data_IF_562945197413
#
_entry.id   IF_562945197413
#
_cell.length_a   1.000
_cell.length_b   1.000
_cell.length_c   1.000
_cell.angle_alpha   90.00
_cell.angle_beta   90.00
_cell.angle_gamma   90.00
#
_symmetry.space_group_name_H-M   'P 1'
#
loop_
_entity.id
_entity.type
_entity.pdbx_description
1 polymer ?
#
# COMPACT_ATOMS: atom_id res chain seq x y z
N UNK A 1 -45.95 -31.31 -31.26
CA UNK A 1 -45.46 -30.52 -31.54
C UNK A 1 -45.58 -30.53 -33.28
N UNK A 2 -45.92 -29.58 -33.85
CA UNK A 2 -45.66 -29.03 -35.62
C UNK A 2 -44.86 -29.56 -35.95
N UNK A 3 -44.43 -29.84 -36.83
CA UNK A 3 -42.72 -30.12 -38.25
C UNK A 3 -42.30 -28.78 -37.85
N UNK A 4 -42.79 -27.80 -38.51
CA UNK A 4 -42.37 -26.42 -38.35
C UNK A 4 -42.02 -25.95 -36.87
N UNK A 5 -42.21 -26.15 -35.90
CA UNK A 5 -41.78 -26.09 -34.76
C UNK A 5 -40.73 -26.90 -34.20
N UNK A 6 -40.35 -28.37 -34.59
CA UNK A 6 -39.44 -28.64 -34.66
C UNK A 6 -37.71 -28.54 -35.32
N UNK A 7 -38.42 -27.95 -36.78
CA UNK A 7 -37.17 -27.56 -37.00
C UNK A 7 -37.03 -26.28 -36.96
N UNK A 8 -37.92 -25.15 -36.09
CA UNK A 8 -37.20 -23.88 -35.62
C UNK A 8 -36.52 -24.00 -34.14
N UNK A 9 -36.73 -24.84 -33.62
CA UNK A 9 -36.07 -25.49 -32.50
C UNK A 9 -34.45 -25.93 -32.98
N UNK A 10 -34.37 -26.76 -33.85
CA UNK A 10 -32.96 -27.38 -34.53
C UNK A 10 -32.00 -26.20 -34.70
N UNK A 11 -33.14 -25.38 -36.26
CA UNK A 11 -32.56 -24.04 -36.48
C UNK A 11 -31.72 -23.40 -35.32
N UNK A 12 -32.78 -23.10 -34.06
CA UNK A 12 -31.85 -22.06 -33.42
C UNK A 12 -30.79 -23.15 -32.34
N UNK A 13 -31.39 -24.21 -31.86
CA UNK A 13 -29.79 -25.02 -31.35
C UNK A 13 -28.49 -24.98 -32.08
N UNK A 14 -28.69 -24.63 -33.86
CA UNK A 14 -27.65 -24.89 -34.85
C UNK A 14 -27.47 -23.65 -34.74
N UNK A 15 -28.21 -22.62 -34.54
CA UNK A 15 -27.00 -21.05 -34.31
C UNK A 15 -26.47 -20.91 -32.71
N UNK A 16 -27.52 -21.45 -31.56
CA UNK A 16 -26.98 -21.28 -30.36
C UNK A 16 -25.44 -21.91 -30.31
N UNK A 17 -25.40 -22.78 -30.84
CA UNK A 17 -24.13 -24.26 -31.11
C UNK A 17 -22.77 -23.55 -31.38
N UNK A 18 -23.29 -22.71 -32.69
CA UNK A 18 -22.08 -22.08 -33.86
C UNK A 18 -21.85 -20.99 -32.95
N UNK A 19 -22.77 -20.38 -32.10
CA UNK A 19 -22.31 -18.94 -31.62
C UNK A 19 -21.15 -19.16 -30.28
N UNK A 20 -21.56 -20.36 -29.89
CA UNK A 20 -20.49 -21.35 -28.72
C UNK A 20 -19.29 -21.54 -29.36
N UNK A 21 -19.64 -22.27 -30.32
CA UNK A 21 -18.32 -22.58 -31.11
C UNK A 21 -17.31 -21.61 -31.53
N UNK A 22 -18.06 -20.52 -31.98
CA UNK A 22 -17.32 -19.25 -32.27
C UNK A 22 -16.37 -18.42 -31.31
N UNK A 23 -17.27 -18.07 -29.99
CA UNK A 23 -16.89 -17.94 -28.79
C UNK A 23 -15.70 -18.68 -28.09
N UNK A 24 -16.20 -20.18 -28.14
CA UNK A 24 -14.68 -20.89 -27.38
C UNK A 24 -13.58 -21.14 -28.19
N UNK A 25 -13.55 -20.40 -29.41
CA UNK A 25 -12.89 -20.20 -30.65
C UNK A 25 -12.00 -19.07 -30.51
N UNK A 26 -12.43 -18.00 -30.38
CA UNK A 26 -12.54 -16.16 -30.77
C UNK A 26 -11.31 -16.39 -30.14
N UNK A 27 -10.55 -16.20 -29.42
CA UNK A 27 -9.16 -16.60 -28.68
C UNK A 27 -8.01 -17.11 -30.04
N UNK A 28 -8.31 -18.26 -30.39
CA UNK A 28 -7.74 -18.99 -31.08
C UNK A 28 -7.76 -18.52 -32.66
N UNK A 29 -8.53 -17.61 -33.43
CA UNK A 29 -8.79 -17.47 -34.46
C UNK A 29 -8.39 -16.23 -34.25
N UNK A 30 -8.41 -15.33 -33.21
CA UNK A 30 -7.76 -13.61 -33.13
C UNK A 30 -5.96 -14.15 -32.96
N UNK A 31 -5.73 -14.99 -32.18
CA UNK A 31 -4.07 -15.80 -32.23
C UNK A 31 -3.72 -16.12 -33.86
N UNK A 32 -4.49 -16.54 -34.81
CA UNK A 32 -4.03 -17.27 -35.70
C UNK A 32 -4.14 -16.11 -36.83
N UNK A 33 -4.70 -14.99 -36.82
CA UNK A 33 -4.61 -14.33 -37.55
C UNK A 33 -3.61 -13.42 -37.38
N UNK A 34 -3.36 -13.15 -35.97
CA UNK A 34 -2.39 -11.84 -35.70
C UNK A 34 -0.84 -12.65 -35.64
N UNK A 35 -0.62 -13.77 -35.58
CA UNK A 35 0.31 -15.11 -35.95
C UNK A 35 0.50 -14.94 -37.62
N UNK A 36 -0.32 -15.16 -38.26
CA UNK A 36 -0.23 -14.53 -39.82
C UNK A 36 0.26 -13.56 -40.45
N UNK A 37 -0.09 -12.00 -39.20
CA UNK A 37 0.16 -11.00 -39.43
C UNK A 37 1.65 -10.98 -39.01
N UNK A 38 1.96 -11.53 -37.83
CA UNK A 38 3.41 -11.43 -37.29
C UNK A 38 4.61 -12.22 -38.63
N UNK A 39 3.99 -12.97 -38.93
CA UNK A 39 4.83 -13.68 -40.16
C UNK A 39 5.04 -13.15 -40.80
N UNK A 40 3.94 -11.88 -41.72
CA UNK A 40 3.85 -11.20 -43.13
C UNK A 40 5.23 -10.10 -42.86
N UNK A 41 4.89 -9.79 -41.60
CA UNK A 41 5.82 -8.22 -40.47
C UNK A 41 7.08 -9.18 -40.72
N UNK A 42 7.34 -9.97 -40.05
CA UNK A 42 8.76 -10.50 -40.13
C UNK A 42 9.16 -10.42 -41.76
N UNK A 43 8.62 -11.75 -42.70
CA UNK A 43 8.79 -11.66 -43.58
C UNK A 43 9.20 -10.87 -44.97
N UNK A 44 8.35 -9.81 -44.86
CA UNK A 44 8.63 -8.69 -45.40
C UNK A 44 9.37 -7.43 -45.30
N UNK A 45 9.90 -7.73 -43.66
CA UNK A 45 10.75 -6.91 -43.05
C UNK A 45 9.84 -4.97 -42.70
N UNK A 46 8.56 -5.23 -42.77
CA UNK A 46 7.84 -4.39 -42.68
C UNK A 46 7.35 -3.06 -42.09
N UNK A 47 8.62 -3.58 -40.84
CA UNK A 47 8.80 -1.82 -40.05
C UNK A 47 10.48 -1.65 -39.95
N UNK A 48 11.41 -2.12 -40.87
CA UNK A 48 12.97 -2.47 -40.21
C UNK A 48 13.06 -2.82 -38.69
N UNK A 49 12.35 -3.82 -38.10
CA UNK A 49 12.40 -4.37 -37.45
C UNK A 49 13.21 -5.70 -37.21
N UNK A 50 14.39 -6.00 -36.38
CA UNK A 50 15.06 -7.48 -36.50
C UNK A 50 13.97 -8.65 -35.92
N UNK A 51 13.44 -9.26 -37.24
CA UNK A 51 13.03 -10.59 -37.35
C UNK A 51 12.77 -11.45 -35.83
N UNK A 52 13.77 -11.12 -34.92
CA UNK A 52 13.71 -11.88 -33.59
C UNK A 52 12.88 -11.20 -32.46
N UNK A 53 11.96 -10.50 -32.90
CA UNK A 53 11.94 -9.11 -31.59
C UNK A 53 10.26 -9.45 -31.97
N UNK A 54 9.72 -10.05 -32.75
CA UNK A 54 7.85 -9.67 -33.12
C UNK A 54 7.46 -11.58 -32.27
N UNK A 55 7.14 -11.46 -31.46
CA UNK A 55 6.55 -12.52 -30.98
C UNK A 55 4.78 -12.49 -30.66
N UNK A 56 3.92 -13.67 -31.27
CA UNK A 56 2.69 -13.78 -30.98
C UNK A 56 2.73 -14.10 -29.53
N UNK A 57 1.50 -13.73 -29.16
CA UNK A 57 1.52 -14.46 -27.55
C UNK A 57 -0.45 -14.87 -27.47
N UNK A 58 -0.51 -15.88 -27.16
CA UNK A 58 -1.71 -16.68 -26.91
C UNK A 58 -2.84 -15.54 -26.05
N UNK A 59 -4.25 -15.59 -26.99
CA UNK A 59 -5.24 -15.09 -25.85
C UNK A 59 -5.54 -15.55 -24.55
N UNK A 60 -4.63 -16.83 -24.15
CA UNK A 60 -4.76 -17.05 -22.94
C UNK A 60 -3.51 -16.63 -22.19
N UNK A 61 -2.70 -15.91 -22.68
CA UNK A 61 -1.60 -15.71 -21.82
C UNK A 61 -2.19 -14.13 -21.43
N UNK A 62 -3.03 -13.54 -22.73
CA UNK A 62 -3.47 -12.03 -22.35
C UNK A 62 -4.09 -12.16 -20.90
N UNK A 63 -4.46 -13.35 -20.20
CA UNK A 63 -4.95 -13.90 -18.75
C UNK A 63 -4.13 -12.94 -17.74
N UNK A 64 -3.00 -12.61 -18.01
CA UNK A 64 -1.38 -12.16 -17.34
C UNK A 64 -1.41 -10.56 -17.23
N UNK A 65 -2.24 -10.36 -18.34
CA UNK A 65 -1.87 -8.79 -18.92
C UNK A 65 -3.51 -8.19 -19.14
N UNK A 66 -3.21 -6.70 -18.22
CA UNK A 66 -4.71 -5.99 -18.54
C UNK A 66 -3.95 -4.58 -19.25
N UNK A 67 -5.00 -3.90 -20.44
CA UNK A 67 -4.99 -2.93 -20.85
C UNK A 67 -5.30 -1.90 -20.17
N UNK A 68 -3.73 -1.44 -20.06
CA UNK A 68 -3.42 0.09 -19.77
C UNK A 68 -4.26 1.34 -20.42
N UNK A 69 -5.38 1.18 -21.36
CA UNK A 69 -6.15 2.26 -21.91
C UNK A 69 -7.58 1.71 -21.31
N UNK A 70 -7.79 0.74 -20.74
CA UNK A 70 -9.32 0.37 -20.89
C UNK A 70 -10.28 1.25 -19.99
N UNK A 71 -10.31 2.14 -19.03
CA UNK A 71 -10.39 3.55 -18.91
C UNK A 71 -9.78 4.65 -19.37
N UNK A 72 -9.18 4.78 -20.49
CA UNK A 72 -8.82 6.52 -20.92
C UNK A 72 -9.95 7.25 -21.02
N UNK A 73 -9.01 8.30 -20.27
CA UNK A 73 -9.83 9.65 -20.20
C UNK A 73 -10.06 10.39 -21.40
N UNK A 74 -11.42 11.35 -21.17
CA UNK A 74 -11.73 11.93 -22.29
C UNK A 74 -10.83 12.57 -23.03
N UNK A 75 -11.23 12.98 -23.84
CA UNK A 75 -9.90 13.54 -24.81
C UNK A 75 -8.43 12.67 -25.44
N UNK A 76 -7.99 11.77 -24.60
CA UNK A 76 -7.19 10.90 -24.58
C UNK A 76 -7.63 9.79 -26.20
N UNK A 77 -6.45 9.00 -26.51
CA UNK A 77 -6.25 8.25 -27.88
C UNK A 77 -4.83 7.63 -28.04
N UNK A 78 -4.85 6.48 -28.01
CA UNK A 78 -3.39 6.39 -28.10
C UNK A 78 -3.21 5.32 -29.69
N UNK A 79 -1.29 5.76 -30.26
CA UNK A 79 -1.38 5.00 -31.69
C UNK A 79 0.12 4.29 -31.11
N UNK A 80 0.09 3.35 -31.24
CA UNK A 80 1.21 1.97 -30.92
C UNK A 80 1.80 2.40 -29.25
N UNK A 81 2.81 2.83 -28.96
CA UNK A 81 3.01 3.03 -27.41
C UNK A 81 2.63 4.51 -27.30
N UNK A 82 2.53 5.34 -27.83
CA UNK A 82 2.26 7.09 -27.91
C UNK A 82 1.09 7.18 -27.98
N UNK A 83 0.73 7.63 -26.05
CA UNK A 83 -0.33 8.74 -25.89
C UNK A 83 -0.80 10.00 -26.69
N UNK A 84 -1.33 10.55 -26.56
CA UNK A 84 -2.17 11.39 -27.28
C UNK A 84 -3.11 12.09 -26.65
N UNK A 85 -3.59 13.39 -26.63
CA UNK A 85 -4.90 14.16 -26.20
C UNK A 85 -5.16 15.26 -26.96
N UNK A 86 -6.24 15.16 -27.38
CA UNK A 86 -7.31 16.40 -27.84
C UNK A 86 -8.31 16.70 -27.26
N UNK A 87 -8.43 18.01 -26.56
CA UNK A 87 -9.82 18.58 -25.92
C UNK A 87 -10.45 18.87 -26.54
N UNK A 88 -11.61 19.10 -25.99
CA UNK A 88 -12.68 19.89 -26.65
C UNK A 88 -12.78 21.12 -25.46
N UNK A 89 -11.91 21.62 -25.04
CA UNK A 89 -11.91 22.69 -24.35
C UNK A 89 -10.52 22.87 -23.58
N UNK A 90 -9.88 24.47 -23.26
CA UNK A 90 -8.83 24.91 -22.44
C UNK A 90 -8.71 23.77 -21.80
N UNK A 91 -7.50 23.42 -21.03
CA UNK A 91 -7.10 22.80 -19.73
C UNK A 91 -5.71 23.07 -19.33
N UNK A 92 -5.27 23.29 -18.35
CA UNK A 92 -3.87 23.40 -18.38
C UNK A 92 -3.16 22.18 -18.14
N UNK A 93 -1.74 22.00 -17.98
CA UNK A 93 -0.69 21.07 -18.43
C UNK A 93 -1.05 20.69 -16.83
N UNK A 94 -1.39 21.25 -16.14
CA UNK A 94 -1.39 20.25 -14.79
C UNK A 94 -1.99 19.49 -13.99
N UNK A 95 -3.47 19.65 -15.13
CA UNK A 95 -4.79 18.91 -14.98
C UNK A 95 -4.37 17.74 -16.36
N UNK A 96 -3.70 18.13 -17.14
CA UNK A 96 -3.21 16.92 -17.51
C UNK A 96 -2.78 16.06 -17.61
N UNK A 97 -1.16 16.58 -17.03
CA UNK A 97 -0.55 16.03 -16.22
C UNK A 97 -1.30 14.82 -15.69
N UNK A 98 -1.85 15.63 -13.88
CA UNK A 98 -2.59 14.79 -13.50
C UNK A 98 -3.67 13.31 -13.76
N UNK A 99 -4.62 13.57 -14.99
CA UNK A 99 -5.04 13.07 -15.66
C UNK A 99 -4.34 11.50 -16.13
N UNK A 100 -2.86 12.06 -16.46
CA UNK A 100 -2.49 10.62 -17.29
C UNK A 100 -1.35 10.14 -16.54
N UNK A 101 -0.83 10.70 -15.48
CA UNK A 101 0.36 10.20 -14.93
C UNK A 101 0.80 8.42 -14.63
N UNK A 102 -0.66 7.68 -14.61
CA UNK A 102 -1.26 6.99 -13.97
C UNK A 102 -0.94 5.90 -15.15
N UNK A 103 -0.77 6.16 -16.50
CA UNK A 103 -0.84 5.38 -17.81
C UNK A 103 0.80 5.77 -18.30
N UNK A 104 1.42 6.58 -17.84
CA UNK A 104 2.72 6.48 -17.95
C UNK A 104 4.30 5.97 -16.69
N UNK A 105 4.92 5.79 -17.53
CA UNK A 105 6.71 5.58 -16.95
C UNK A 105 6.68 7.03 -15.51
N UNK A 106 6.24 7.65 -15.39
CA UNK A 106 6.72 9.00 -15.06
C UNK A 106 6.18 9.03 -13.40
N UNK A 107 7.05 8.60 -12.78
CA UNK A 107 6.75 8.55 -11.74
C UNK A 107 6.33 10.26 -10.56
N UNK A 108 6.59 11.53 -11.00
CA UNK A 108 6.17 12.73 -10.57
C UNK A 108 5.43 13.66 -11.65
N UNK A 109 5.14 14.12 -11.55
CA UNK A 109 3.84 15.48 -11.76
C UNK A 109 4.74 16.13 -12.24
N UNK A 110 5.86 17.26 -11.71
CA UNK A 110 6.83 17.68 -12.47
C UNK A 110 7.86 17.75 -13.67
N UNK A 111 8.12 16.53 -13.67
CA UNK A 111 8.64 15.85 -14.80
C UNK A 111 7.74 15.33 -15.99
N UNK A 112 6.63 14.95 -15.58
CA UNK A 112 5.28 15.30 -17.21
C UNK A 112 5.33 16.28 -17.61
N UNK A 113 4.86 17.18 -16.13
CA UNK A 113 4.39 18.43 -16.50
C UNK A 113 5.96 19.29 -17.79
N UNK A 114 7.11 19.45 -17.28
CA UNK A 114 8.08 19.54 -18.27
C UNK A 114 8.25 19.20 -19.23
N UNK A 115 8.63 17.71 -19.69
CA UNK A 115 8.10 17.05 -20.64
C UNK A 115 6.76 17.48 -21.88
N UNK A 116 5.47 17.71 -21.13
CA UNK A 116 4.84 17.93 -21.66
C UNK A 116 4.76 19.13 -22.17
N UNK A 117 5.53 20.32 -21.49
CA UNK A 117 5.66 21.65 -21.93
C UNK A 117 6.53 21.58 -23.62
N UNK A 118 7.89 21.11 -23.13
CA UNK A 118 8.97 21.28 -24.06
C UNK A 118 8.42 20.35 -25.50
N UNK A 119 7.79 19.00 -25.36
CA UNK A 119 7.77 18.19 -26.26
C UNK A 119 6.79 19.25 -27.22
N UNK A 120 5.51 19.50 -26.96
CA UNK A 120 4.74 20.22 -27.30
C UNK A 120 4.77 21.63 -27.23
N UNK A 121 5.66 22.38 -27.14
CA UNK A 121 5.92 24.36 -27.46
C UNK A 121 5.12 24.83 -26.92
N UNK A 122 4.26 23.93 -25.73
CA UNK A 122 3.61 24.91 -25.02
C UNK A 122 4.05 26.11 -24.23
N UNK A 123 3.65 27.12 -24.29
CA UNK A 123 4.80 28.14 -23.56
C UNK A 123 3.52 28.80 -22.26
N UNK A 124 2.25 28.63 -22.11
CA UNK A 124 1.88 29.64 -21.16
C UNK A 124 0.87 28.47 -20.12
N UNK A 125 1.43 27.17 -20.31
CA UNK A 125 0.61 25.86 -19.57
C UNK A 125 -0.53 25.81 -19.63
N UNK A 126 -1.35 26.15 -21.03
CA UNK A 126 -2.37 26.15 -21.33
C UNK A 126 -2.29 25.13 -22.27
N UNK A 127 -3.15 23.89 -22.95
CA UNK A 127 -3.41 23.24 -23.79
C UNK A 127 -4.47 23.78 -24.26
N UNK A 128 -4.79 24.49 -25.60
CA UNK A 128 -5.90 25.08 -26.16
C UNK A 128 -6.87 23.95 -26.89
N UNK A 129 -8.25 24.07 -26.47
CA UNK A 129 -9.19 23.01 -27.37
C UNK A 129 -8.78 22.89 -28.91
N UNK A 130 -8.50 21.56 -29.03
CA UNK A 130 -8.69 21.16 -30.40
C UNK A 130 -6.73 20.60 -30.51
N UNK A 131 -6.19 21.25 -29.75
CA UNK A 131 -4.73 21.00 -29.68
C UNK A 131 -4.32 19.40 -29.51
N UNK A 132 -3.27 18.95 -30.72
CA UNK A 132 -3.15 17.77 -30.37
C UNK A 132 -1.89 17.79 -29.63
N UNK A 133 -1.83 17.19 -28.18
CA UNK A 133 -0.30 16.87 -27.24
C UNK A 133 0.35 15.16 -27.33
N UNK A 134 1.09 15.42 -27.41
CA UNK A 134 2.12 13.79 -27.60
C UNK A 134 2.42 13.70 -25.82
N UNK A 135 2.21 12.74 -25.27
CA UNK A 135 2.43 11.99 -24.16
C UNK A 135 3.57 11.33 -24.05
N UNK A 136 4.99 11.74 -24.13
CA UNK A 136 5.85 10.43 -23.58
C UNK A 136 6.03 9.51 -22.92
N UNK A 137 6.99 8.43 -22.73
CA UNK A 137 7.05 7.55 -21.84
C UNK A 137 5.90 7.10 -21.28
N UNK A 138 4.67 6.74 -22.26
CA UNK A 138 3.42 6.27 -22.17
C UNK A 138 3.43 4.86 -21.77
N UNK A 139 2.77 4.19 -21.33
CA UNK A 139 2.94 2.72 -21.06
C UNK A 139 2.42 2.08 -22.07
N UNK A 140 3.17 0.38 -22.92
CA UNK A 140 2.38 -0.01 -23.71
C UNK A 140 0.53 -0.43 -23.32
N UNK A 141 0.08 -0.56 -24.52
CA UNK A 141 -1.17 -0.76 -24.00
C UNK A 141 -1.53 -1.88 -23.07
N UNK A 142 -0.56 -2.91 -23.32
CA UNK A 142 -1.00 -4.06 -22.51
C UNK A 142 0.28 -3.98 -21.51
N UNK A 143 -0.15 -4.13 -19.89
CA UNK A 143 1.01 -4.43 -19.15
C UNK A 143 0.87 -5.32 -18.53
N UNK A 144 1.65 -6.17 -17.87
CA UNK A 144 1.31 -7.22 -17.08
C UNK A 144 0.20 -7.19 -15.91
N UNK A 145 -0.38 -7.29 -15.23
CA UNK A 145 -1.64 -7.32 -14.51
C UNK A 145 -1.15 -7.44 -13.15
N UNK A 146 -0.51 -6.56 -12.84
CA UNK A 146 -0.14 -6.63 -11.00
C UNK A 146 -1.07 -6.67 -10.16
N UNK A 147 -2.46 -6.34 -10.62
CA UNK A 147 -3.21 -6.76 -9.57
C UNK A 147 -3.65 -8.08 -9.18
N UNK A 148 -3.67 -8.32 -10.30
CA UNK A 148 -4.31 -10.16 -10.25
C UNK A 148 -2.87 -11.23 -9.83
N UNK A 149 -2.22 -10.64 -10.75
CA UNK A 149 -0.67 -11.40 -10.02
C UNK A 149 -0.15 -10.83 -8.39
N UNK A 150 -0.77 -10.49 -7.85
CA UNK A 150 -0.29 -10.34 -6.37
C UNK A 150 0.17 -11.56 -5.49
N UNK A 151 1.32 -11.80 -4.73
CA UNK A 151 1.82 -12.73 -4.18
C UNK A 151 0.32 -13.56 -3.29
N UNK A 152 -0.29 -14.56 -4.14
CA UNK A 152 -1.71 -15.05 -3.22
C UNK A 152 -1.60 -15.56 -1.44
N UNK A 153 -0.50 -15.37 -1.14
CA UNK A 153 -0.28 -15.83 0.15
C UNK A 153 0.87 -14.70 0.40
N UNK A 154 1.00 -14.39 1.87
CA UNK A 154 2.03 -13.26 1.97
C UNK A 154 3.38 -14.12 2.16
N UNK A 155 4.43 -13.21 2.17
CA UNK A 155 5.72 -14.12 2.25
C UNK A 155 6.74 -13.81 3.31
N UNK A 156 7.94 -14.54 3.55
CA UNK A 156 9.02 -14.08 4.18
C UNK A 156 9.65 -13.12 4.25
N UNK A 157 9.04 -12.16 4.93
CA UNK A 157 9.63 -10.46 4.62
C UNK A 157 10.81 -10.47 5.35
N UNK A 158 11.68 -9.88 4.45
CA UNK A 158 13.02 -8.90 4.39
C UNK A 158 12.64 -7.61 4.73
N UNK A 159 11.55 -6.48 5.27
CA UNK A 159 11.52 -5.64 5.05
C UNK A 159 12.40 -4.24 5.14
N UNK A 160 12.22 -3.28 4.60
CA UNK A 160 12.83 -1.83 5.23
C UNK A 160 11.79 -0.41 5.01
N UNK A 161 11.16 -0.14 6.17
CA UNK A 161 10.62 1.27 5.98
C UNK A 161 11.03 2.17 5.74
N UNK A 162 10.29 3.16 4.63
CA UNK A 162 10.15 3.84 4.41
C UNK A 162 9.48 5.63 4.75
N UNK A 163 9.82 6.31 5.08
CA UNK A 163 8.74 7.73 5.21
C UNK A 163 8.48 7.93 3.86
N UNK A 164 6.65 8.91 3.51
CA UNK A 164 6.23 8.90 2.29
C UNK A 164 6.85 9.84 1.39
N UNK A 165 7.54 10.79 1.33
CA UNK A 165 8.11 11.63 1.50
C UNK A 165 9.47 11.01 0.60
N UNK A 166 10.27 9.82 1.36
CA UNK A 166 11.11 9.28 0.73
C UNK A 166 10.75 8.12 -0.24
N UNK A 167 9.57 7.57 -0.07
CA UNK A 167 8.86 6.85 -1.08
C UNK A 167 8.69 7.57 -2.42
N UNK A 168 8.10 8.39 -2.22
CA UNK A 168 8.18 9.71 -3.19
C UNK A 168 8.85 10.07 -3.90
N UNK A 169 10.22 9.89 -4.33
CA UNK A 169 11.30 10.63 -4.51
C UNK A 169 11.70 9.84 -5.94
N UNK A 170 11.66 10.20 -7.09
CA UNK A 170 12.29 9.22 -8.09
C UNK A 170 13.40 8.85 -7.91
N UNK A 171 14.86 9.13 -7.18
CA UNK A 171 15.46 8.29 -6.92
C UNK A 171 15.43 7.27 -6.31
N UNK A 172 14.34 7.03 -5.65
CA UNK A 172 13.90 5.90 -4.60
C UNK A 172 13.86 4.75 -5.24
N UNK A 173 13.24 4.92 -6.43
CA UNK A 173 12.56 3.93 -7.45
C UNK A 173 14.44 3.12 -8.20
N UNK A 174 15.12 4.09 -8.31
CA UNK A 174 16.52 3.76 -8.45
C UNK A 174 17.35 2.66 -7.83
N UNK A 175 17.12 2.78 -6.63
CA UNK A 175 17.44 2.00 -5.15
C UNK A 175 16.76 0.54 -5.16
N UNK A 176 15.62 0.44 -5.78
CA UNK A 176 14.80 -1.01 -5.54
C UNK A 176 15.82 -2.40 -5.94
N UNK A 177 16.84 -1.93 -7.33
CA UNK A 177 17.99 -3.73 -6.96
C UNK A 177 18.58 -3.73 -6.13
N UNK A 178 19.32 -2.69 -5.50
CA UNK A 178 20.18 -2.47 -4.63
C UNK A 178 19.55 -3.31 -3.64
N UNK A 179 18.23 -2.73 -3.18
CA UNK A 179 17.61 -3.75 -1.99
C UNK A 179 17.29 -5.00 -2.05
N UNK A 180 17.35 -5.44 -3.72
CA UNK A 180 16.88 -6.80 -4.01
C UNK A 180 18.40 -7.40 -3.78
N UNK A 181 19.40 -6.95 -4.30
CA UNK A 181 20.88 -7.63 -4.10
C UNK A 181 21.27 -8.03 -2.43
N UNK A 182 20.27 -7.14 -1.98
CA UNK A 182 20.88 -7.50 -0.20
C UNK A 182 19.76 -8.22 0.28
N UNK A 183 19.08 -8.66 -0.39
CA UNK A 183 18.34 -9.85 0.02
C UNK A 183 16.78 -9.08 1.04
N UNK A 184 16.72 -8.06 0.40
CA UNK A 184 15.45 -7.31 0.99
C UNK A 184 14.54 -7.52 0.05
N UNK A 185 13.39 -8.16 0.18
CA UNK A 185 12.14 -8.43 -0.19
C UNK A 185 10.92 -7.63 -0.20
N UNK A 186 10.84 -6.72 0.83
CA UNK A 186 9.84 -5.86 0.79
C UNK A 186 10.02 -4.33 1.30
N UNK A 187 8.87 -3.41 0.78
CA UNK A 187 8.97 -2.28 1.45
C UNK A 187 7.91 -2.03 2.45
N UNK A 188 7.83 -1.48 3.47
CA UNK A 188 7.15 -0.69 4.19
C UNK A 188 7.25 0.64 3.77
N UNK A 189 6.48 1.31 3.31
CA UNK A 189 5.94 3.25 2.82
C UNK A 189 4.79 3.58 3.55
N UNK A 190 5.03 4.64 4.43
CA UNK A 190 3.93 5.45 4.78
C UNK A 190 3.11 6.02 3.46
N UNK A 191 1.55 5.55 3.69
CA UNK A 191 0.59 6.93 2.69
C UNK A 191 0.10 7.64 3.40
N UNK A 192 -0.26 7.21 5.10
CA UNK A 192 -0.07 8.68 6.06
C UNK A 192 0.43 7.65 7.12
N UNK A 193 1.62 8.80 7.81
CA UNK A 193 1.79 8.78 9.40
C UNK A 193 1.35 9.69 10.02
N UNK A 194 1.71 9.89 11.35
CA UNK A 194 0.73 10.66 12.20
C UNK A 194 1.15 11.70 12.42
N UNK A 195 1.52 12.66 11.38
CA UNK A 195 1.10 13.89 10.83
C UNK A 195 0.03 14.39 9.99
N UNK A 196 -0.45 12.81 9.66
CA UNK A 196 -2.27 13.10 8.84
C UNK A 196 -1.79 13.62 7.14
N UNK A 197 -0.59 13.56 6.66
CA UNK A 197 -0.43 13.86 5.33
C UNK A 197 -0.72 12.63 4.90
N UNK A 198 -1.72 12.49 3.15
CA UNK A 198 -2.01 11.24 2.74
C UNK A 198 -1.41 11.93 1.11
N UNK A 199 -0.03 10.95 1.59
CA UNK A 199 1.01 11.43 0.67
C UNK A 199 0.89 10.46 -0.73
N UNK A 200 -0.32 9.95 -1.12
CA UNK A 200 -1.11 10.02 -2.64
C UNK A 200 -2.01 11.05 -2.77
N UNK A 201 -2.81 10.41 -4.34
CA UNK A 201 -3.85 11.09 -4.77
C UNK A 201 -4.91 10.36 -4.32
N UNK A 202 -6.18 10.50 -4.05
CA UNK A 202 -6.93 9.91 -3.04
C UNK A 202 -8.29 10.31 -3.19
N UNK A 203 -9.69 9.38 -3.67
CA UNK A 203 -10.69 9.53 -3.93
C UNK A 203 -11.57 9.51 -3.12
N UNK A 204 -11.26 9.53 -1.83
CA UNK A 204 -11.62 9.62 -0.29
C UNK A 204 -12.29 10.90 -0.10
N UNK A 205 -13.23 10.63 0.50
CA UNK A 205 -14.18 12.18 0.70
C UNK A 205 -13.11 12.97 1.41
N UNK A 206 -12.82 12.62 2.61
CA UNK A 206 -12.46 13.68 3.91
C UNK A 206 -10.89 13.90 3.05
N UNK A 207 -10.04 13.31 2.32
CA UNK A 207 -8.77 13.92 1.99
C UNK A 207 -9.16 15.00 0.91
N UNK A 208 -10.23 14.63 0.15
CA UNK A 208 -10.44 16.23 -1.04
C UNK A 208 -11.24 16.93 -0.71
N UNK A 209 -12.08 16.62 0.43
CA UNK A 209 -12.58 18.13 1.60
C UNK A 209 -11.57 18.54 2.17
N UNK A 210 -10.76 17.92 3.06
CA UNK A 210 -9.97 18.64 3.86
C UNK A 210 -8.46 18.73 2.96
N UNK A 211 -8.46 18.77 1.80
CA UNK A 211 -7.08 18.83 1.21
C UNK A 211 -6.00 18.02 1.90
N UNK A 212 -5.88 16.81 2.33
CA UNK A 212 -4.90 15.87 3.22
C UNK A 212 -3.80 15.56 2.55
N UNK A 213 -3.99 15.56 1.66
CA UNK A 213 -3.51 15.19 0.20
C UNK A 213 -2.17 16.30 -0.23
N UNK A 214 -2.69 17.37 0.14
CA UNK A 214 -1.71 19.04 -0.13
C UNK A 214 -0.17 18.81 -0.36
N UNK A 215 0.12 18.28 0.59
CA UNK A 215 1.65 17.97 0.39
C UNK A 215 1.69 16.39 0.39
N UNK A 216 1.33 15.91 -0.36
CA UNK A 216 1.94 14.46 -0.80
C UNK A 216 2.87 14.38 -1.92
N UNK A 217 3.69 13.43 -1.59
CA UNK A 217 5.00 12.92 -2.43
C UNK A 217 4.82 12.28 -3.24
N UNK A 218 3.55 10.86 -3.45
CA UNK A 218 3.77 9.97 -3.90
C UNK A 218 2.77 10.35 -5.22
N UNK A 219 3.46 10.81 -6.59
CA UNK A 219 2.34 11.07 -7.32
C UNK A 219 1.85 10.18 -7.73
N UNK A 220 2.18 9.13 -8.27
CA UNK A 220 1.95 7.84 -9.16
C UNK A 220 1.73 6.09 -8.17
N UNK A 221 0.87 6.12 -7.37
CA UNK A 221 1.30 4.95 -6.39
C UNK A 221 1.54 3.77 -7.74
N UNK A 222 0.65 3.83 -8.64
CA UNK A 222 0.80 2.68 -9.54
C UNK A 222 1.86 2.64 -10.57
N UNK A 223 2.59 3.19 -10.39
CA UNK A 223 3.62 3.39 -10.90
C UNK A 223 4.94 2.60 -9.82
N UNK A 224 5.00 3.47 -8.66
CA UNK A 224 5.72 2.72 -7.50
C UNK A 224 5.64 0.93 -7.38
N UNK A 225 3.99 0.70 -7.38
CA UNK A 225 4.25 -0.71 -7.14
C UNK A 225 4.42 -1.30 -8.29
N UNK A 226 3.91 -0.92 -9.57
CA UNK A 226 4.72 -1.61 -11.00
C UNK A 226 6.51 -1.69 -10.92
N UNK A 227 7.13 -0.65 -10.24
CA UNK A 227 8.19 -0.65 -10.27
C UNK A 227 9.34 -1.53 -9.29
N UNK A 228 8.38 -1.76 -8.30
CA UNK A 228 8.82 -2.67 -7.10
C UNK A 228 8.48 -4.17 -7.68
N UNK A 229 7.27 -4.53 -8.21
CA UNK A 229 7.37 -5.84 -8.74
C UNK A 229 7.71 -5.99 -9.75
N UNK A 230 8.59 -5.34 -10.58
CA UNK A 230 9.57 -5.48 -11.57
C UNK A 230 10.64 -5.99 -10.74
N UNK A 231 10.60 -5.45 -9.72
CA UNK A 231 11.91 -6.04 -8.83
C UNK A 231 11.70 -6.95 -8.23
N UNK A 232 10.54 -7.75 -7.97
CA UNK A 232 10.21 -8.81 -6.62
C UNK A 232 10.28 -8.03 -5.30
N UNK A 233 10.07 -7.15 -5.17
CA UNK A 233 9.67 -6.13 -3.79
C UNK A 233 8.18 -6.21 -3.26
N UNK A 234 7.53 -6.95 -2.38
CA UNK A 234 6.43 -6.88 -1.72
C UNK A 234 5.98 -5.51 -1.12
N UNK A 235 4.90 -5.07 -1.38
CA UNK A 235 4.69 -3.71 -1.03
C UNK A 235 3.58 -3.75 0.19
N UNK A 236 4.31 -3.16 0.86
CA UNK A 236 3.40 -2.83 1.93
C UNK A 236 2.73 -1.70 2.78
N UNK A 237 1.69 -0.80 2.66
CA UNK A 237 1.37 0.47 2.90
C UNK A 237 0.95 0.75 3.94
N UNK A 238 1.41 1.24 4.68
CA UNK A 238 1.35 2.02 5.99
C UNK A 238 0.41 3.00 6.19
N UNK A 239 -0.40 3.14 7.61
CA UNK A 239 -1.58 4.27 7.91
C UNK A 239 -1.27 3.94 9.21
N UNK A 240 -1.32 5.56 9.98
CA UNK A 240 -1.28 6.23 10.77
C UNK A 240 -3.12 5.85 10.91
N UNK A 241 -3.49 5.58 12.13
CA UNK A 241 -4.83 5.53 12.35
C UNK A 241 -5.61 6.85 12.92
N UNK A 242 -5.34 6.30 14.36
CA UNK A 242 -6.22 7.54 15.64
C UNK A 242 -5.35 8.69 15.73
N UNK A 243 -3.69 8.54 15.83
CA UNK A 243 -2.52 9.53 15.78
C UNK A 243 -2.54 10.23 14.81
N UNK A 244 -3.32 11.50 14.24
CA UNK A 244 -3.53 11.77 13.02
C UNK A 244 -3.91 13.63 13.37
N UNK A 245 -2.61 14.34 13.22
CA UNK A 245 -2.23 15.97 13.16
C UNK A 245 -3.56 16.72 12.32
N UNK A 246 -3.40 16.22 10.84
CA UNK A 246 -4.35 17.11 9.66
C UNK A 246 -5.80 16.54 9.85
N UNK A 247 -5.98 15.37 10.46
CA UNK A 247 -7.62 15.14 10.73
C UNK A 247 -8.05 15.87 11.40
N UNK A 248 -7.18 15.90 13.05
CA UNK A 248 -7.54 16.35 14.38
C UNK A 248 -7.85 18.01 14.22
N UNK A 249 -7.03 18.56 13.00
CA UNK A 249 -7.00 19.92 12.78
C UNK A 249 -7.98 20.26 11.72
N UNK A 250 -8.11 19.82 10.94
CA UNK A 250 -9.23 20.50 9.93
C UNK A 250 -10.47 19.60 10.71
N UNK A 251 -11.05 18.33 11.32
CA UNK A 251 -12.59 18.59 11.68
C UNK A 251 -12.35 18.34 13.41
N UNK A 252 -12.85 19.12 13.92
CA UNK A 252 -13.24 19.93 15.66
C UNK A 252 -14.32 18.40 16.06
N UNK A 253 -14.83 17.39 15.36
CA UNK A 253 -15.74 16.27 15.54
C UNK A 253 -14.63 15.46 15.48
N UNK A 254 -13.96 15.01 15.04
CA UNK A 254 -12.79 13.99 15.29
C UNK A 254 -11.83 13.96 16.63
N UNK A 255 -11.98 15.24 17.37
CA UNK A 255 -10.97 15.46 18.39
C UNK A 255 -11.43 14.16 19.69
N UNK A 256 -10.44 13.67 20.77
CA UNK A 256 -11.42 13.18 21.57
C UNK A 256 -11.41 14.78 22.62
N UNK A 257 -12.49 14.85 24.15
CA UNK A 257 -12.86 15.70 24.33
C UNK A 257 -12.40 15.57 25.90
N UNK A 258 -12.48 16.63 26.56
CA UNK A 258 -12.23 16.87 27.81
C UNK A 258 -13.26 16.85 28.73
N UNK A 259 -13.41 16.02 29.50
CA UNK A 259 -14.62 15.91 30.99
C UNK A 259 -14.93 16.97 31.38
N UNK A 260 -13.69 17.56 31.87
CA UNK A 260 -13.77 19.07 32.32
C UNK A 260 -14.58 20.38 32.11
N UNK A 261 -13.88 19.90 30.41
CA UNK A 261 -14.13 21.90 29.97
C UNK A 261 -14.82 21.52 29.08
N UNK A 262 -15.21 19.97 28.26
CA UNK A 262 -16.05 19.88 27.15
C UNK A 262 -15.51 20.72 25.77
N UNK A 263 -14.42 20.79 25.79
CA UNK A 263 -13.48 21.13 24.88
C UNK A 263 -12.65 19.69 24.16
N UNK A 264 -11.43 20.51 23.45
CA UNK A 264 -10.33 19.17 22.85
C UNK A 264 -9.54 18.89 24.39
N UNK A 265 -9.14 17.59 24.25
CA UNK A 265 -8.35 17.10 24.98
C UNK A 265 -7.10 17.41 24.99
N UNK A 266 -6.60 17.27 25.88
CA UNK A 266 -4.88 17.94 25.98
C UNK A 266 -4.69 19.14 25.25
N UNK A 267 -5.16 20.45 25.35
CA UNK A 267 -4.44 21.50 24.16
C UNK A 267 -3.31 21.83 24.52
N UNK A 268 -2.53 21.51 23.34
CA UNK A 268 -0.85 21.84 23.10
C UNK A 268 0.12 20.83 23.79
N UNK A 269 -0.84 19.36 23.85
CA UNK A 269 -0.12 17.92 23.33
C UNK A 269 0.52 17.70 22.07
N UNK A 270 2.11 17.33 21.85
CA UNK A 270 2.58 17.70 20.21
C UNK A 270 1.60 16.08 20.20
N UNK A 271 0.78 14.89 20.57
CA UNK A 271 0.40 13.67 19.90
C UNK A 271 -1.44 14.58 20.05
N UNK A 272 -1.16 14.27 18.93
CA UNK A 272 -2.77 14.70 18.33
C UNK A 272 -3.71 13.80 18.06
N UNK A 273 -4.67 13.18 18.73
CA UNK A 273 -5.14 11.92 18.49
C UNK A 273 -7.09 11.84 18.02
N UNK A 274 -7.06 11.69 17.32
CA UNK A 274 -8.65 11.55 16.85
C UNK A 274 -9.11 10.19 17.95
N UNK A 275 -10.46 10.45 18.03
CA UNK A 275 -11.34 9.65 18.98
C UNK A 275 -11.43 7.93 18.31
N UNK A 276 -10.95 7.56 19.10
CA UNK A 276 -10.98 6.08 18.53
C UNK A 276 -12.58 5.17 17.87
N UNK A 277 -13.26 6.11 18.92
CA UNK A 277 -14.84 5.77 18.81
C UNK A 277 -15.76 6.16 17.80
N UNK A 278 -15.12 7.13 17.37
CA UNK A 278 -15.68 8.39 16.30
C UNK A 278 -15.92 7.36 15.00
N UNK A 279 -17.16 6.88 14.21
CA UNK A 279 -17.32 5.99 13.32
C UNK A 279 -16.99 6.95 11.50
N UNK A 280 -16.79 8.11 11.99
CA UNK A 280 -16.38 8.93 11.01
C UNK A 280 -14.66 8.93 10.97
N UNK A 281 -14.06 9.34 11.24
CA UNK A 281 -12.47 8.68 11.88
C UNK A 281 -12.12 7.33 11.61
N UNK A 282 -13.15 6.19 11.85
CA UNK A 282 -12.76 5.06 11.65
C UNK A 282 -12.87 4.55 9.87
N UNK A 283 -14.30 4.79 9.80
CA UNK A 283 -14.73 5.01 8.18
C UNK A 283 -14.06 5.74 6.94
N UNK A 284 -13.53 6.85 7.66
CA UNK A 284 -12.26 7.40 6.67
C UNK A 284 -11.13 6.50 6.64
N UNK A 285 -10.50 6.28 7.66
CA UNK A 285 -9.07 5.01 7.44
C UNK A 285 -9.49 3.97 6.77
N UNK A 286 -10.66 3.49 7.22
CA UNK A 286 -11.53 2.21 6.16
C UNK A 286 -11.35 2.50 4.67
N UNK A 287 -11.87 3.65 4.54
CA UNK A 287 -12.05 3.80 2.76
C UNK A 287 -10.78 4.40 2.35
N UNK A 288 -9.84 4.52 2.73
CA UNK A 288 -8.41 4.67 2.19
C UNK A 288 -7.64 3.72 2.06
N UNK A 289 -7.70 2.60 3.00
CA UNK A 289 -7.00 1.36 3.09
C UNK A 289 -7.62 0.54 2.14
N UNK A 290 -9.03 0.38 1.63
CA UNK A 290 -9.52 0.02 0.35
C UNK A 290 -9.17 0.72 -0.42
N UNK A 291 -8.65 2.07 -0.62
CA UNK A 291 -8.57 2.60 -2.30
C UNK A 291 -6.71 1.71 -2.43
N UNK A 292 -6.30 1.80 -1.20
CA UNK A 292 -4.90 1.00 -1.61
C UNK A 292 -4.99 -0.44 -1.90
N UNK A 293 -5.49 -0.66 -1.44
CA UNK A 293 -5.89 -2.34 -1.76
C UNK A 293 -6.12 -2.40 -3.53
N UNK A 294 -7.50 -1.43 -3.25
CA UNK A 294 -7.42 -1.76 -4.98
C UNK A 294 -6.47 -0.88 -6.07
N UNK A 295 -6.04 -0.43 -5.38
CA UNK A 295 -4.63 0.16 -6.37
C UNK A 295 -3.33 -0.74 -6.51
N UNK A 296 -3.69 -1.57 -5.71
CA UNK A 296 -2.56 -3.04 -5.87
C UNK A 296 -1.18 -3.18 -5.07
N UNK A 297 -1.64 -2.89 -3.72
CA UNK A 297 -0.59 -3.37 -2.89
C UNK A 297 -0.96 -4.34 -2.28
N UNK A 298 0.63 -5.19 -1.98
CA UNK A 298 -0.26 -6.82 -1.37
C UNK A 298 -0.91 -6.48 -0.03
N UNK A 299 0.22 -5.65 0.78
CA UNK A 299 -0.86 -5.33 2.20
C UNK A 299 -0.76 -4.44 2.73
N UNK A 300 -1.90 -4.12 3.54
CA UNK A 300 -2.31 -2.60 4.43
C UNK A 300 -1.97 -2.97 5.19
N UNK A 301 -0.71 -2.01 6.20
CA UNK A 301 -0.45 -2.46 7.58
C UNK A 301 -1.50 -0.77 8.44
N UNK A 302 -1.57 -1.12 9.23
CA UNK A 302 -2.31 -0.12 10.10
C UNK A 302 -1.18 -0.13 11.40
N UNK A 303 -0.88 1.36 12.11
CA UNK A 303 -0.28 1.64 12.57
C UNK A 303 -0.93 2.90 13.81
N UNK A 304 -0.45 2.75 15.06
CA UNK A 304 -1.50 3.45 16.01
C UNK A 304 -2.84 3.47 16.15
N UNK A 305 -3.46 2.24 15.76
CA UNK A 305 -4.40 1.75 16.03
C UNK A 305 -4.74 1.23 17.34
N UNK A 306 -4.88 2.28 18.64
CA UNK A 306 -4.89 2.19 20.03
C UNK A 306 -5.72 3.54 20.50
N UNK A 307 -5.87 3.76 21.62
CA UNK A 307 -5.75 4.41 21.99
C UNK A 307 -4.85 5.62 22.64
N UNK A 308 -4.61 7.03 23.26
CA UNK A 308 -3.54 7.67 23.59
C UNK A 308 -3.05 6.88 24.94
N UNK A 309 -2.08 6.99 24.77
CA UNK A 309 -1.31 6.67 26.26
C UNK A 309 -0.94 7.71 27.08
N UNK A 310 -0.47 8.52 26.76
CA UNK A 310 0.04 9.99 27.23
C UNK A 310 -1.10 11.13 27.61
N UNK A 311 -0.54 11.76 27.98
CA UNK A 311 -1.88 12.66 29.17
C UNK A 311 -2.57 12.72 29.86
N UNK A 312 -3.76 13.63 30.47
CA UNK A 312 -4.51 13.59 31.04
C UNK A 312 -5.87 11.85 30.87
N UNK A 313 -5.37 11.05 30.95
CA UNK A 313 -6.40 9.48 30.96
C UNK A 313 -7.83 10.39 31.50
N UNK A 314 -7.51 10.64 33.06
CA UNK A 314 -8.95 11.07 33.97
C UNK A 314 -9.72 12.15 32.95
N UNK A 315 -9.35 12.72 32.26
CA UNK A 315 -10.11 13.75 31.90
C UNK A 315 -10.79 13.77 30.69
N UNK A 316 -10.13 12.27 29.74
CA UNK A 316 -10.16 12.06 28.50
C UNK A 316 -11.91 11.50 28.62
N UNK A 317 -12.41 12.14 27.60
CA UNK A 317 -13.93 11.83 27.04
C UNK A 317 -14.18 11.63 25.44
N UNK A 318 -14.39 10.04 25.56
CA UNK A 318 -14.80 9.35 24.30
C UNK A 318 -16.55 9.50 23.79
N UNK A 319 -16.91 11.09 23.51
CA UNK A 319 -18.47 11.71 23.50
C UNK A 319 -18.62 10.40 22.07
N UNK A 320 -17.85 9.64 21.70
CA UNK A 320 -19.27 8.98 20.19
C UNK A 320 -18.96 7.25 20.93
N UNK A 321 -18.37 7.18 21.99
CA UNK A 321 -18.87 5.74 22.76
C UNK A 321 -19.92 5.56 23.77
N UNK A 322 -20.79 4.20 23.23
CA UNK A 322 -21.67 4.49 24.10
C UNK A 322 -21.65 3.66 26.04
N UNK A 323 -20.30 4.24 25.89
CA UNK A 323 -19.97 3.08 26.86
C UNK A 323 -20.26 1.67 27.38
N UNK A 324 -20.45 1.26 26.77
CA UNK A 324 -20.82 -0.63 27.00
C UNK A 324 -19.55 -1.62 26.71
N UNK A 325 -18.75 -0.78 25.55
CA UNK A 325 -17.66 -1.49 25.16
C UNK A 325 -16.22 -1.15 25.37
N UNK A 326 -15.27 -1.93 26.16
CA UNK A 326 -13.91 -2.00 26.55
C UNK A 326 -13.21 -1.45 25.38
N UNK A 327 -12.27 -0.42 25.68
CA UNK A 327 -11.29 0.14 24.61
C UNK A 327 -11.03 -1.22 23.59
N UNK A 328 -10.12 -2.32 24.25
CA UNK A 328 -10.22 -3.66 23.55
C UNK A 328 -11.07 -4.00 22.34
N UNK A 329 -12.48 -3.83 22.41
CA UNK A 329 -13.52 -4.17 21.46
C UNK A 329 -13.93 -3.20 20.87
N UNK A 330 -13.33 -1.95 20.95
CA UNK A 330 -13.88 -0.77 20.05
C UNK A 330 -12.48 -0.61 19.14
N UNK A 331 -11.55 -1.39 19.67
CA UNK A 331 -10.08 -1.23 18.16
C UNK A 331 -10.32 -2.57 17.28
N UNK A 332 -11.24 -3.84 18.36
CA UNK A 332 -11.31 -4.76 17.37
C UNK A 332 -12.74 -4.79 16.39
N UNK A 333 -13.59 -4.03 16.80
CA UNK A 333 -14.55 -4.12 15.96
C UNK A 333 -14.20 -2.81 15.16
N UNK A 334 -13.58 -2.07 15.10
CA UNK A 334 -12.86 -1.36 13.94
C UNK A 334 -11.97 -2.08 12.95
N UNK A 335 -11.03 -2.86 13.33
CA UNK A 335 -10.31 -3.98 12.32
C UNK A 335 -10.66 -4.85 11.99
N UNK A 336 -12.26 -5.78 12.75
CA UNK A 336 -13.05 -6.48 11.90
C UNK A 336 -13.51 -5.75 10.69
N UNK A 337 -13.69 -4.52 10.81
CA UNK A 337 -14.78 -4.32 9.24
C UNK A 337 -14.02 -3.55 8.18
N UNK A 338 -12.52 -3.06 9.09
CA UNK A 338 -10.96 -2.88 7.84
C UNK A 338 -10.78 -4.29 7.23
N UNK A 339 -10.64 -5.35 7.85
CA UNK A 339 -10.09 -6.33 7.49
C UNK A 339 -11.02 -7.23 6.42
N UNK A 340 -12.57 -7.31 6.47
CA UNK A 340 -12.89 -7.42 5.39
C UNK A 340 -13.19 -6.90 4.48
N UNK A 341 -13.39 -5.64 4.47
CA UNK A 341 -13.29 -4.68 3.21
C UNK A 341 -11.79 -4.76 2.30
N UNK A 342 -10.35 -4.80 3.15
CA UNK A 342 -9.45 -4.87 2.52
C UNK A 342 -9.52 -5.99 1.77
N UNK A 343 -9.59 -6.98 2.71
CA UNK A 343 -9.52 -8.97 2.48
C UNK A 343 -10.34 -8.66 0.93
N UNK A 344 -11.75 -8.03 0.56
CA UNK A 344 -12.58 -8.06 -0.43
C UNK A 344 -11.90 -7.40 -1.60
N UNK A 345 -11.00 -6.29 -1.06
CA UNK A 345 -10.59 -5.52 -2.14
C UNK A 345 -9.00 -6.35 -2.82
N UNK A 346 -8.21 -7.12 -2.10
CA UNK A 346 -7.62 -8.20 -2.48
C UNK A 346 -6.48 -7.90 -1.71
N UNK A 347 -6.44 -7.16 -0.76
CA UNK A 347 -4.92 -7.16 0.14
C UNK A 347 -4.80 -7.74 1.25
N UNK A 348 -3.72 -7.92 1.96
CA UNK A 348 -3.66 -8.34 3.29
C UNK A 348 -4.15 -7.47 4.44
N UNK A 349 -3.94 -7.54 5.29
CA UNK A 349 -4.04 -6.61 6.58
C UNK A 349 -3.52 -6.70 7.76
N UNK A 350 -1.74 -6.31 7.66
CA UNK A 350 -1.61 -6.13 8.93
C UNK A 350 -1.60 -5.02 9.93
N UNK A 351 -1.29 -5.20 11.40
CA UNK A 351 -0.99 -4.28 12.31
C UNK A 351 0.42 -3.84 13.38
N UNK A 352 0.18 -2.63 13.54
CA UNK A 352 1.64 -2.88 14.41
C UNK A 352 0.75 -2.92 16.05
N UNK A 353 1.36 -3.63 16.69
CA UNK A 353 1.16 -3.26 17.99
C UNK A 353 2.35 -2.45 19.06
N UNK A 354 2.06 -1.68 20.07
CA UNK A 354 3.14 -1.49 21.04
C UNK A 354 3.77 -1.93 21.94
N UNK A 355 4.90 -1.90 22.02
CA UNK A 355 6.22 -3.54 21.94
C UNK A 355 5.59 -4.11 23.60
N UNK A 356 5.24 -2.92 24.30
CA UNK A 356 4.87 -3.57 25.63
C UNK A 356 4.08 -4.31 26.06
N UNK A 357 2.99 -4.36 25.01
CA UNK A 357 1.45 -5.42 24.77
C UNK A 357 1.99 -6.53 24.24
N UNK A 358 3.24 -6.80 24.04
CA UNK A 358 3.90 -8.29 23.58
C UNK A 358 4.03 -8.93 25.10
N UNK A 359 3.79 -8.55 26.42
CA UNK A 359 3.90 -9.02 27.51
C UNK A 359 2.78 -9.66 28.00
N UNK A 360 1.52 -9.05 27.61
CA UNK A 360 0.08 -9.44 28.01
C UNK A 360 -0.39 -8.87 29.16
N UNK A 361 -0.03 -7.78 29.83
CA UNK A 361 -0.02 -6.89 30.96
C UNK A 361 -1.37 -6.32 30.42
N UNK A 362 -2.42 -6.52 31.43
CA UNK A 362 -3.68 -6.42 31.36
C UNK A 362 -3.68 -4.66 31.76
N UNK A 363 -2.84 -4.38 32.36
CA UNK A 363 -2.62 -2.40 32.54
C UNK A 363 -2.24 -1.86 31.30
N UNK A 364 -1.39 -2.72 30.02
CA UNK A 364 -0.83 -1.93 28.92
C UNK A 364 -2.05 -2.40 27.82
N UNK A 365 -2.70 -3.47 28.05
CA UNK A 365 -4.17 -3.66 27.32
C UNK A 365 -5.02 -2.90 27.59
N UNK A 366 -5.45 -2.54 28.48
CA UNK A 366 -6.68 -1.42 29.11
C UNK A 366 -6.73 -0.19 28.90
N UNK A 367 -5.26 0.23 28.84
CA UNK A 367 -4.67 1.55 28.35
C UNK A 367 -4.57 1.56 26.82
N UNK A 368 -4.03 1.00 26.05
CA UNK A 368 -3.69 1.06 24.64
C UNK A 368 -5.45 0.71 23.96
N UNK A 369 -5.85 -0.38 24.57
CA UNK A 369 -7.28 -1.13 23.79
C UNK A 369 -6.47 -2.42 22.73
N UNK A 370 -5.16 -2.88 22.65
CA UNK A 370 -4.65 -3.50 22.49
C UNK A 370 -4.60 -5.11 23.20
N UNK A 371 -5.55 -5.82 22.47
CA UNK A 371 -5.92 -7.34 23.29
C UNK A 371 -5.74 -8.41 21.77
N UNK A 372 -4.38 -9.03 21.68
CA UNK A 372 -3.85 -9.51 20.83
C UNK A 372 -4.79 -10.71 20.73
N UNK A 373 -5.45 -11.28 21.58
CA UNK A 373 -6.36 -11.93 21.61
C UNK A 373 -7.57 -12.18 20.37
N UNK A 374 -8.00 -10.97 20.59
CA UNK A 374 -8.99 -10.37 20.05
C UNK A 374 -8.74 -9.67 18.43
N UNK A 375 -7.60 -9.57 18.47
CA UNK A 375 -7.26 -8.51 17.33
C UNK A 375 -6.81 -9.50 15.98
N UNK A 376 -6.05 -10.74 16.73
CA UNK A 376 -5.61 -11.33 15.91
C UNK A 376 -6.45 -12.33 15.16
N UNK A 377 -8.09 -12.19 15.68
CA UNK A 377 -9.00 -12.79 14.92
C UNK A 377 -9.68 -11.94 13.08
N UNK A 378 -9.08 -10.37 13.46
CA UNK A 378 -8.82 -9.58 12.15
C UNK A 378 -7.76 -9.45 11.56
N UNK A 379 -6.86 -10.06 11.49
CA UNK A 379 -5.49 -9.79 10.88
C UNK A 379 -4.95 -10.40 10.16
N UNK A 380 -4.23 -10.40 9.17
CA UNK A 380 -3.17 -11.31 8.87
C UNK A 380 -2.32 -11.28 9.09
N UNK A 381 -1.47 -10.60 10.04
CA UNK A 381 0.03 -10.67 10.70
C UNK A 381 -0.06 -9.26 11.36
N UNK A 382 0.26 -9.77 12.45
CA UNK A 382 1.00 -8.31 13.91
C UNK A 382 2.44 -8.58 13.82
N UNK A 383 2.66 -7.39 13.68
CA UNK A 383 4.06 -6.67 13.76
C UNK A 383 4.43 -5.64 15.09
N UNK A 384 4.63 -6.16 16.52
CA UNK A 384 4.85 -5.89 17.30
C UNK A 384 6.77 -4.97 17.21
N UNK A 385 6.59 -3.77 17.88
CA UNK A 385 7.17 -2.73 17.96
C UNK A 385 8.14 -3.28 18.84
N UNK A 386 9.27 -4.30 18.55
CA UNK A 386 9.53 -4.89 20.17
C UNK A 386 11.07 -3.74 19.71
N UNK A 387 11.30 -2.51 20.07
CA UNK A 387 12.40 -1.59 20.01
C UNK A 387 13.15 -1.88 21.47
N UNK A 388 13.86 -2.99 21.57
CA UNK A 388 14.95 -2.88 22.84
C UNK A 388 15.04 -1.63 23.47
N UNK A 389 15.95 -0.47 22.91
CA UNK A 389 15.94 0.93 23.44
C UNK A 389 14.82 1.50 24.21
N UNK A 390 13.16 0.97 23.99
CA UNK A 390 11.95 1.63 24.30
C UNK A 390 11.81 1.74 25.01
N UNK A 391 12.01 -0.01 25.50
CA UNK A 391 11.77 -0.52 26.83
C UNK A 391 12.39 0.10 28.17
N UNK A 392 11.21 0.57 29.42
CA UNK A 392 11.98 1.25 30.73
C UNK A 392 13.32 0.03 31.10
N UNK A 393 13.90 0.63 32.19
CA UNK A 393 15.41 0.08 32.43
C UNK A 393 14.25 -0.72 33.54
N UNK A 394 15.20 -1.37 34.11
CA UNK A 394 15.25 -2.75 34.87
C UNK A 394 13.99 -3.71 34.16
N UNK A 395 13.61 -4.25 32.71
CA UNK A 395 12.12 -4.51 31.99
C UNK A 395 12.98 -5.81 32.14
N UNK A 396 11.79 -6.99 32.18
CA UNK A 396 12.20 -8.51 32.08
C UNK A 396 13.56 -9.08 32.73
N UNK A 397 14.05 -8.58 34.05
CA UNK A 397 15.07 -9.13 34.29
C UNK A 397 16.14 -8.28 33.47
N UNK A 398 16.52 -7.51 32.76
CA UNK A 398 17.44 -6.56 32.01
C UNK A 398 17.56 -5.21 32.51
N UNK A 399 19.03 -4.92 33.40
CA UNK A 399 18.76 -3.08 34.17
C UNK A 399 18.70 -2.36 32.67
N UNK A 400 19.39 -2.39 31.02
CA UNK A 400 19.52 -2.23 30.18
C UNK A 400 18.88 -2.93 28.74
N UNK A 401 17.46 -2.70 28.84
CA UNK A 401 16.77 -3.74 27.66
C UNK A 401 17.74 -3.30 26.41
N UNK A 402 18.19 -1.83 26.08
CA UNK A 402 18.82 -1.31 24.90
C UNK A 402 19.56 -2.49 24.03
N UNK A 403 20.89 -3.02 25.36
CA UNK A 403 21.48 -3.63 24.87
C UNK A 403 21.42 -5.35 24.75
N UNK A 404 20.08 -5.63 24.93
CA UNK A 404 19.67 -7.12 24.70
C UNK A 404 19.20 -7.39 23.46
N UNK A 405 19.16 -6.76 22.29
CA UNK A 405 18.06 -7.24 21.36
C UNK A 405 17.78 -8.93 21.23
N UNK A 406 18.78 -9.66 21.31
CA UNK A 406 18.24 -10.80 20.95
C UNK A 406 16.80 -11.66 21.62
N UNK A 407 17.00 -11.07 22.65
CA UNK A 407 15.88 -11.48 23.74
C UNK A 407 15.22 -10.76 23.95
N UNK A 408 14.65 -9.72 23.56
CA UNK A 408 13.69 -8.69 23.51
C UNK A 408 12.80 -9.30 22.18
N UNK A 409 13.54 -9.23 21.05
CA UNK A 409 13.02 -10.02 19.63
C UNK A 409 12.71 -11.15 20.14
N UNK A 410 13.25 -12.20 20.50
CA UNK A 410 12.92 -13.86 21.01
C UNK A 410 11.77 -13.80 21.38
N UNK A 411 11.92 -13.21 23.22
CA UNK A 411 10.60 -13.64 23.77
C UNK A 411 9.31 -12.66 23.53
N UNK A 412 9.15 -11.26 22.78
CA UNK A 412 8.49 -10.58 22.27
C UNK A 412 7.08 -11.36 21.60
N UNK A 413 8.60 -12.10 20.18
CA UNK A 413 7.97 -12.74 19.33
C UNK A 413 6.90 -14.03 19.89
N UNK A 414 7.48 -14.42 20.60
CA UNK A 414 7.01 -16.04 21.23
C UNK A 414 5.74 -15.25 22.31
N UNK A 415 5.88 -14.96 23.02
CA UNK A 415 4.46 -13.84 23.74
C UNK A 415 3.29 -13.55 22.80
N UNK A 416 4.01 -12.84 21.80
CA UNK A 416 2.90 -12.93 20.65
C UNK A 416 1.92 -13.75 20.13
N UNK A 417 2.67 -14.65 19.75
CA UNK A 417 2.45 -15.71 18.86
C UNK A 417 1.52 -16.74 19.77
N UNK A 418 1.96 -16.64 21.25
CA UNK A 418 1.33 -17.57 22.31
C UNK A 418 -0.53 -16.81 22.32
N UNK A 419 -0.09 -15.45 22.51
CA UNK A 419 -1.50 -14.97 22.95
C UNK A 419 -2.17 -14.81 21.50
N UNK A 420 -1.69 -14.66 20.84
CA UNK A 420 -2.47 -14.52 19.34
C UNK A 420 -2.97 -15.88 18.93
N UNK A 421 -2.73 -16.99 20.01
CA UNK A 421 -2.94 -18.73 19.74
C UNK A 421 -2.98 -19.44 18.65
N UNK A 422 -1.65 -19.00 17.69
CA UNK A 422 -1.14 -19.52 16.59
C UNK A 422 -1.52 -19.59 15.36
N UNK A 423 -2.49 -18.22 15.54
CA UNK A 423 -3.23 -17.99 14.28
C UNK A 423 -3.34 -17.21 13.40
N UNK A 424 -2.23 -16.31 13.42
CA UNK A 424 -1.90 -14.58 12.56
C UNK A 424 -0.37 -15.18 12.74
N UNK A 425 0.06 -14.17 11.56
CA UNK A 425 1.88 -14.27 11.07
C UNK A 425 2.13 -13.12 12.15
N UNK A 426 3.40 -13.72 13.03
CA UNK A 426 3.97 -13.10 13.86
C UNK A 426 5.01 -12.07 13.20
N UNK A 427 5.25 -10.73 12.65
CA UNK A 427 6.32 -9.93 11.96
C UNK A 427 6.84 -8.90 12.63
N UNK A 428 7.94 -9.10 13.53
CA UNK A 428 8.30 -7.87 14.58
C UNK A 428 9.12 -6.46 13.61
N UNK A 429 8.73 -5.09 14.00
CA UNK A 429 9.84 -4.51 14.05
C UNK A 429 10.95 -4.46 14.21
N UNK A 430 11.93 -3.96 13.54
CA UNK A 430 13.47 -4.33 14.54
C UNK A 430 14.53 -2.78 14.26
N UNK A 431 14.67 -2.56 15.60
CA UNK A 431 15.17 -1.36 15.90
C UNK A 431 16.38 -1.07 14.64
N UNK A 432 16.62 -0.19 13.94
CA UNK A 432 17.33 0.02 13.19
C UNK A 432 18.16 1.36 13.05
N UNK A 433 18.16 1.94 14.66
CA UNK A 433 18.93 3.00 14.76
C UNK A 433 19.68 3.01 16.43
N UNK A 434 20.75 3.64 16.61
CA UNK A 434 21.62 3.87 17.55
C UNK A 434 21.15 4.29 18.89
N UNK A 435 19.66 4.76 18.88
CA UNK A 435 19.43 5.02 20.77
C UNK A 435 18.98 4.24 21.45
N UNK A 436 19.64 5.18 22.94
CA UNK A 436 19.78 4.17 23.94
C UNK A 436 20.64 2.85 23.71
N UNK A 437 21.68 2.74 22.68
CA UNK A 437 22.34 1.20 22.69
C UNK A 437 23.12 1.76 22.58
N UNK A 438 24.21 0.87 23.62
CA UNK A 438 25.45 1.20 24.08
C UNK A 438 27.11 0.90 22.92
N UNK A 439 26.18 -0.01 22.07
CA UNK A 439 27.28 -0.32 20.50
C UNK A 439 26.03 -0.55 19.32
N UNK A 440 25.76 0.10 19.01
CA UNK A 440 24.80 -0.16 17.62
C UNK A 440 25.94 0.07 16.69
N UNK A 441 25.86 -1.47 15.86
CA UNK A 441 26.42 -2.03 14.67
C UNK A 441 25.63 -2.81 13.66
N UNK A 442 26.90 -3.66 12.96
CA UNK A 442 25.73 -4.81 11.74
C UNK A 442 25.81 -6.32 12.84
N UNK A 443 26.55 -5.73 14.16
CA UNK A 443 26.15 -7.08 15.09
C UNK A 443 24.67 -7.38 15.61
N UNK A 444 24.22 -5.67 16.11
CA UNK A 444 23.35 -5.73 16.99
C UNK A 444 21.88 -6.24 15.96
N UNK A 445 22.20 -5.47 14.97
CA UNK A 445 20.97 -5.87 13.45
C UNK A 445 20.96 -7.48 13.52
N UNK A 446 22.06 -8.43 13.35
CA UNK A 446 22.23 -9.55 13.30
C UNK A 446 21.61 -10.53 14.71
N UNK A 447 21.81 -10.26 16.28
CA UNK A 447 21.28 -10.17 17.21
C UNK A 447 19.68 -10.15 16.89
N UNK A 448 19.41 -8.98 16.16
CA UNK A 448 17.80 -8.47 16.03
C UNK A 448 16.88 -10.08 14.94
N UNK A 449 17.48 -10.32 14.34
CA UNK A 449 17.38 -11.09 13.23
C UNK A 449 17.21 -12.14 13.06
N UNK A 450 18.60 -12.64 14.60
CA UNK A 450 18.62 -14.17 14.98
C UNK A 450 17.13 -14.68 16.17
N UNK A 451 16.89 -13.44 16.64
CA UNK A 451 15.93 -13.42 17.73
C UNK A 451 15.20 -13.55 17.05
N UNK A 452 14.26 -13.00 15.62
CA UNK A 452 13.17 -13.53 15.13
C UNK A 452 13.00 -14.39 14.53
N UNK A 453 14.01 -15.11 13.74
CA UNK A 453 14.21 -16.40 13.13
C UNK A 453 13.92 -17.40 14.56
N UNK A 454 14.70 -17.22 15.70
CA UNK A 454 14.62 -18.67 16.59
C UNK A 454 13.13 -18.48 17.19
N UNK A 455 12.46 -17.12 16.92
CA UNK A 455 11.21 -17.27 17.70
C UNK A 455 9.82 -17.74 16.70
N UNK A 456 10.36 -18.34 15.58
CA UNK A 456 9.69 -18.89 14.78
C UNK A 456 8.84 -17.70 13.77
N UNK A 457 8.44 -16.22 14.48
CA UNK A 457 8.44 -15.60 13.34
C UNK A 457 8.66 -15.24 11.63
N UNK A 458 7.57 -14.96 10.80
CA UNK A 458 7.53 -14.72 9.64
C UNK A 458 8.40 -13.11 8.91
N UNK A 459 9.70 -13.42 9.09
CA UNK A 459 10.34 -12.31 8.55
C UNK A 459 10.47 -11.04 9.78
N UNK A 460 10.41 -10.00 9.26
CA UNK A 460 11.17 -8.38 10.18
C UNK A 460 10.82 -7.91 9.15
N UNK A 461 10.58 -6.59 10.02
CA UNK A 461 10.60 -4.97 9.48
C UNK A 461 11.69 -4.39 10.02
N UNK A 462 12.48 -3.23 9.31
CA UNK A 462 13.67 -2.36 9.56
C UNK A 462 12.56 -1.08 9.79
N UNK A 463 12.78 -0.63 11.16
CA UNK A 463 12.42 0.55 11.52
C UNK A 463 13.49 1.56 11.55
N UNK A 464 13.50 2.48 11.09
CA UNK A 464 14.23 3.67 11.31
C UNK A 464 13.99 5.19 10.45
N UNK A 465 13.23 5.89 11.36
CA UNK A 465 13.32 7.76 10.85
C UNK A 465 13.82 8.17 9.98
N UNK A 466 14.72 7.99 9.93
CA UNK A 466 16.18 8.78 8.85
C UNK A 466 15.90 7.95 7.90
N UNK A 467 15.52 6.66 7.70
CA UNK A 467 15.26 5.86 6.24
C UNK A 467 17.34 5.77 6.11
N UNK A 468 18.09 5.65 6.76
CA UNK A 468 19.34 5.22 6.47
C UNK A 468 19.78 3.87 7.49
N UNK A 469 20.30 3.44 6.60
CA UNK A 469 20.33 1.45 6.77
C UNK A 469 21.24 0.99 6.37
N UNK A 470 22.82 1.46 6.60
CA UNK A 470 24.22 1.24 6.61
C UNK A 470 24.22 0.22 7.21
N UNK A 471 23.98 0.28 8.84
CA UNK A 471 24.51 -0.58 9.80
C UNK A 471 23.50 -2.34 9.12
N UNK A 472 22.46 -2.35 8.53
CA UNK A 472 21.59 -3.33 8.09
C UNK A 472 22.12 -3.74 6.86
N UNK A 473 22.53 -2.71 5.58
CA UNK A 473 23.29 -3.62 4.89
C UNK A 473 24.41 -4.51 5.06
N UNK A 474 25.35 -3.46 5.95
CA UNK A 474 26.34 -4.26 6.87
C UNK A 474 26.34 -5.90 7.20
N UNK A 475 25.12 -5.82 7.58
CA UNK A 475 24.42 -6.92 8.60
C UNK A 475 23.81 -7.84 7.36
N UNK A 476 23.07 -7.67 6.58
CA UNK A 476 22.30 -8.37 5.41
C UNK A 476 23.57 -8.60 4.28
N UNK A 477 24.54 -8.21 3.89
CA UNK A 477 25.72 -8.42 2.86
C UNK A 477 26.27 -9.45 3.15
N UNK A 478 26.54 -9.71 4.34
CA UNK A 478 27.53 -10.95 5.12
C UNK A 478 26.62 -12.93 5.32
#
# INVERSE_FOLDING_TARGET
MSHKLRYFALAGVSVITAIFIIAASFSSMVYIKDTVKSLVIRTFNLYETPAATVSVISGSSYKRYINTYQAIPEGMFHFANMLYYKGNKNTTVSDLALSVIEMTDYYKLYSIKQDLLSLNRINQNIVNSGEIVIIDKSLPPFIYDYKSARAGNIIFTKGLYFSGDTAGRESFLSRLPVFKSMGINAIVFDVKDITGIVHTKSRVKEVREYNLNRRGAIDNLPGLIRKCRENGIYTIARIAVFHDQLLWASDPSSRIKSKSTGREWNPGSHEMWCDPTNRKVQDYNIALAVELAESGVDEVQFDYIRFPTLGDQGDAAFVYSDGKKERSEIIAGFLQRAHEQIRNAGAFVSIDIFGVVAWGKRVDIDKTGQDIALLAKHCDVISPMLYPSHFNDEFDGFKNPGDHPYHFILEGCRKVAELAGGKVIVRPWLQAFGWRVSRYNAAYIAEQVKGSNDSGAFGYLFWNASNRYDEVFQSMGK
#
